data_IF_906317390495
#
_entry.id   IF_906317390495
#
_cell.length_a   1.000
_cell.length_b   1.000
_cell.length_c   1.000
_cell.angle_alpha   90.00
_cell.angle_beta   90.00
_cell.angle_gamma   90.00
#
_symmetry.space_group_name_H-M   'P 1'
#
loop_
_entity.id
_entity.type
_entity.pdbx_description
1 polymer ?
#
# COMPACT_ATOMS: atom_id res chain seq x y z
N UNK A 1 -14.18 -13.06 10.12
CA UNK A 1 -12.52 -12.57 10.64
C UNK A 1 -12.20 -11.71 9.85
N UNK A 2 -11.29 -10.63 10.86
CA UNK A 2 -10.89 -9.54 10.71
C UNK A 2 -10.21 -8.99 9.19
N UNK A 3 -9.31 -10.69 8.90
CA UNK A 3 -8.01 -10.54 7.35
C UNK A 3 -9.30 -10.24 6.30
N UNK A 4 -10.39 -11.86 6.28
CA UNK A 4 -11.23 -11.45 5.43
C UNK A 4 -12.36 -10.52 4.85
N UNK A 5 -12.85 -9.66 6.40
CA UNK A 5 -13.33 -8.62 6.46
C UNK A 5 -12.80 -7.51 5.43
N UNK A 6 -11.47 -7.35 6.13
CA UNK A 6 -11.02 -6.34 5.50
C UNK A 6 -11.05 -6.36 3.75
N UNK A 7 -10.68 -7.88 3.19
CA UNK A 7 -10.27 -8.18 1.94
C UNK A 7 -11.42 -7.63 1.29
N UNK A 8 -12.46 -7.91 1.89
CA UNK A 8 -14.02 -7.85 1.25
C UNK A 8 -14.02 -6.00 0.93
N UNK A 9 -13.75 -5.42 2.44
CA UNK A 9 -14.21 -3.90 2.40
C UNK A 9 -13.14 -3.55 1.31
N UNK A 10 -11.99 -3.77 1.20
CA UNK A 10 -11.29 -3.06 0.00
C UNK A 10 -11.87 -3.15 -0.97
N UNK A 11 -11.74 -4.73 -1.38
CA UNK A 11 -12.53 -5.28 -2.75
C UNK A 11 -13.54 -4.25 -3.56
N UNK A 12 -13.90 -3.77 -2.11
CA UNK A 12 -15.23 -3.26 -2.91
C UNK A 12 -15.49 -1.78 -3.03
N UNK A 13 -14.13 -1.01 -2.19
CA UNK A 13 -13.81 0.50 -2.66
C UNK A 13 -12.89 0.38 -3.41
N UNK A 14 -12.30 -0.67 -4.14
CA UNK A 14 -11.46 -0.46 -4.68
C UNK A 14 -11.65 -1.02 -6.12
N UNK A 15 -11.91 -0.09 -7.12
CA UNK A 15 -12.14 -0.50 -9.19
C UNK A 15 -10.77 -0.63 -9.44
N UNK A 16 -10.54 -1.40 -10.66
CA UNK A 16 -10.29 -2.30 -11.48
C UNK A 16 -10.09 -0.93 -12.46
N UNK A 17 -8.73 -0.77 -12.86
CA UNK A 17 -8.62 0.49 -13.89
C UNK A 17 -7.56 0.71 -14.00
N UNK A 18 -6.81 1.36 -15.26
CA UNK A 18 -5.52 1.57 -15.74
C UNK A 18 -5.23 3.40 -15.69
N UNK A 19 -3.89 3.40 -15.73
CA UNK A 19 -3.60 4.81 -15.95
C UNK A 19 -1.92 4.91 -16.02
N UNK A 20 -1.36 4.87 -17.42
CA UNK A 20 0.03 4.82 -17.69
C UNK A 20 0.20 3.64 -18.15
N UNK A 21 1.67 3.29 -16.80
CA UNK A 21 1.98 1.89 -16.96
C UNK A 21 1.84 0.92 -15.67
N UNK A 22 0.37 1.56 -15.21
CA UNK A 22 -0.45 0.86 -13.73
C UNK A 22 -1.92 0.25 -14.23
N UNK A 23 -1.88 -0.88 -13.51
CA UNK A 23 -3.19 -1.49 -13.73
C UNK A 23 -3.65 -1.94 -12.63
N UNK A 24 -5.11 -1.77 -12.27
CA UNK A 24 -5.49 -2.26 -10.44
C UNK A 24 -6.41 -3.06 -11.60
N UNK A 25 -6.32 -4.66 -10.96
CA UNK A 25 -7.25 -5.76 -11.58
C UNK A 25 -7.14 -6.54 -10.45
N UNK A 26 -8.75 -7.30 -9.85
CA UNK A 26 -8.93 -7.88 -9.42
C UNK A 26 -9.42 -9.11 -9.75
N UNK A 27 -7.90 -10.03 -9.54
CA UNK A 27 -8.49 -11.57 -9.56
C UNK A 27 -8.37 -12.47 -8.44
N UNK A 28 -9.41 -13.52 -8.67
CA UNK A 28 -9.54 -14.56 -8.00
C UNK A 28 -8.43 -15.03 -7.21
N UNK A 29 -8.26 -15.14 -5.87
CA UNK A 29 -7.60 -15.85 -4.87
C UNK A 29 -7.45 -16.94 -5.37
N UNK A 30 -8.45 -17.51 -5.99
CA UNK A 30 -8.22 -19.05 -6.14
C UNK A 30 -7.24 -20.46 -6.48
N UNK A 31 -6.31 -19.70 -6.25
CA UNK A 31 -5.33 -20.78 -6.48
C UNK A 31 -4.24 -20.63 -5.07
N UNK A 32 -4.39 -21.02 -4.56
CA UNK A 32 -4.04 -20.96 -2.65
C UNK A 32 -1.97 -21.41 -3.00
N UNK A 33 -1.94 -21.56 -4.28
CA UNK A 33 -0.48 -21.62 -4.81
C UNK A 33 0.53 -20.24 -5.33
N UNK A 34 -0.17 -19.33 -4.55
CA UNK A 34 0.26 -17.77 -5.07
C UNK A 34 1.36 -17.87 -3.87
N UNK A 35 1.79 -18.54 -2.90
CA UNK A 35 2.40 -17.80 -1.73
C UNK A 35 2.59 -18.79 -0.53
N UNK A 36 3.05 -20.00 -1.04
CA UNK A 36 3.42 -21.19 -0.40
C UNK A 36 2.53 -21.21 1.07
N UNK A 37 3.25 -21.79 2.08
CA UNK A 37 2.63 -22.84 3.06
C UNK A 37 1.57 -21.58 4.05
N UNK A 38 2.21 -19.94 3.73
CA UNK A 38 1.08 -19.00 4.60
C UNK A 38 0.08 -18.98 4.27
N UNK A 39 -0.84 -19.20 3.03
CA UNK A 39 -1.56 -19.24 3.01
C UNK A 39 -2.97 -20.75 3.17
N UNK A 40 -1.84 -21.58 3.82
CA UNK A 40 -2.84 -22.80 4.16
C UNK A 40 -3.79 -22.51 5.49
N UNK A 41 -3.97 -21.54 5.70
CA UNK A 41 -4.31 -20.80 6.93
C UNK A 41 -5.48 -19.90 6.66
N UNK A 42 -5.53 -19.70 5.09
CA UNK A 42 -6.50 -18.96 4.67
C UNK A 42 -6.83 -19.61 3.07
N UNK A 43 -7.33 -20.68 3.35
CA UNK A 43 -7.16 -21.51 1.88
C UNK A 43 -8.55 -21.45 1.66
N UNK A 44 -9.67 -20.86 2.43
CA UNK A 44 -11.23 -20.55 2.12
C UNK A 44 -11.40 -19.05 1.58
N UNK A 45 -10.41 -18.58 1.25
CA UNK A 45 -10.70 -17.35 1.09
C UNK A 45 -11.06 -17.11 -0.40
N UNK A 46 -13.06 -17.20 -0.56
CA UNK A 46 -13.16 -16.97 -2.05
C UNK A 46 -13.28 -15.74 -2.71
N UNK A 47 -13.01 -15.04 -3.69
CA UNK A 47 -13.19 -14.04 -4.18
C UNK A 47 -11.88 -12.99 -4.15
N UNK A 48 -12.77 -11.71 -5.38
CA UNK A 48 -11.08 -11.37 -5.93
C UNK A 48 -10.38 -10.28 -4.95
N UNK A 49 -9.41 -10.48 -5.03
CA UNK A 49 -8.02 -9.62 -4.32
C UNK A 49 -7.68 -8.08 -5.33
N UNK A 50 -7.57 -7.36 -5.00
CA UNK A 50 -7.15 -6.17 -5.71
C UNK A 50 -5.55 -6.30 -5.72
N UNK A 51 -5.03 -6.09 -7.01
CA UNK A 51 -3.74 -6.11 -7.56
C UNK A 51 -3.21 -4.70 -7.85
N UNK A 52 -2.31 -4.53 -7.91
CA UNK A 52 -1.36 -3.33 -8.87
C UNK A 52 -0.37 -3.86 -9.40
N UNK A 53 -0.29 -3.89 -11.16
CA UNK A 53 0.42 -4.36 -11.50
C UNK A 53 1.13 -2.98 -12.30
N UNK A 54 2.16 -3.08 -12.77
CA UNK A 54 2.95 -1.94 -13.07
C UNK A 54 3.55 -2.34 -14.63
N UNK A 55 4.48 -1.90 -15.15
CA UNK A 55 4.97 -2.07 -16.52
C UNK A 55 5.56 -3.84 -16.74
N UNK A 56 5.76 -4.46 -17.63
CA UNK A 56 5.75 -5.44 -18.07
C UNK A 56 5.34 -6.67 -17.29
N UNK A 57 4.25 -6.06 -16.81
CA UNK A 57 2.81 -7.06 -15.96
C UNK A 57 3.35 -7.39 -14.67
N UNK A 58 4.69 -6.82 -14.29
CA UNK A 58 4.96 -7.13 -12.80
C UNK A 58 4.10 -6.31 -11.56
N UNK A 59 3.51 -7.56 -10.55
CA UNK A 59 2.88 -7.51 -9.45
C UNK A 59 3.63 -6.46 -8.52
N UNK A 60 3.24 -5.46 -8.20
CA UNK A 60 3.51 -4.29 -7.35
C UNK A 60 3.22 -4.26 -6.18
N UNK A 61 1.64 -4.84 -5.78
CA UNK A 61 1.22 -4.69 -4.79
C UNK A 61 -0.14 -5.78 -4.73
N UNK A 62 -0.13 -6.80 -3.71
CA UNK A 62 -1.83 -7.65 -3.88
C UNK A 62 -1.64 -7.39 -2.58
N UNK A 63 -3.28 -6.76 -2.16
CA UNK A 63 -4.01 -6.81 -0.69
C UNK A 63 -4.60 -8.52 -0.70
N UNK A 64 -3.43 -9.15 -0.19
CA UNK A 64 -3.90 -10.44 -0.04
C UNK A 64 -3.58 -10.43 1.67
N UNK A 65 -3.96 -11.50 2.82
CA UNK A 65 -3.78 -11.96 4.01
C UNK A 65 -2.49 -11.45 4.23
N UNK A 66 -1.56 -11.78 3.48
CA UNK A 66 -0.39 -11.41 4.17
C UNK A 66 0.28 -9.79 4.18
N UNK A 67 -0.23 -9.34 3.05
CA UNK A 67 -0.25 -7.66 3.25
C UNK A 67 -1.12 -7.36 4.73
N UNK A 68 -2.44 -7.79 5.07
CA UNK A 68 -3.05 -7.05 6.23
C UNK A 68 -2.28 -7.60 7.18
N UNK A 69 -1.88 -9.36 7.32
CA UNK A 69 -1.77 -9.86 8.58
C UNK A 69 -0.31 -8.87 8.75
N UNK A 70 0.59 -8.27 7.72
CA UNK A 70 2.00 -7.69 7.81
C UNK A 70 1.76 -6.28 7.90
N UNK A 71 0.99 -5.82 8.03
CA UNK A 71 0.74 -4.47 8.42
C UNK A 71 0.04 -4.10 9.68
N UNK A 72 -0.40 -5.26 10.23
CA UNK A 72 -1.48 -5.18 11.87
C UNK A 72 -0.77 -4.18 12.51
N UNK A 73 0.15 -4.83 12.88
CA UNK A 73 0.92 -4.80 14.05
C UNK A 73 0.92 -2.46 13.75
N UNK A 74 1.87 -2.62 12.98
CA UNK A 74 2.00 -1.09 12.56
C UNK A 74 0.94 -0.49 12.93
N UNK A 75 -0.23 -0.62 12.25
CA UNK A 75 -1.70 0.27 12.44
C UNK A 75 -1.96 0.01 13.21
N UNK A 76 -1.86 -0.66 14.34
CA UNK A 76 -2.37 -0.91 15.65
C UNK A 76 -1.81 -0.26 16.60
N UNK A 77 -0.66 0.27 16.13
CA UNK A 77 0.23 1.27 17.77
C UNK A 77 0.56 2.67 16.88
N UNK A 78 0.39 2.51 15.43
CA UNK A 78 1.13 3.97 15.10
C UNK A 78 0.01 4.82 15.65
N UNK A 79 0.59 6.00 15.91
CA UNK A 79 -0.17 7.23 16.54
C UNK A 79 0.65 8.63 16.10
N UNK A 80 -0.33 10.04 16.38
CA UNK A 80 0.39 11.06 15.68
C UNK A 80 0.78 11.53 14.74
N UNK A 81 1.77 11.85 14.10
CA UNK A 81 1.99 12.07 12.57
C UNK A 81 2.81 11.03 12.23
N UNK A 82 2.47 10.12 11.12
CA UNK A 82 2.85 8.66 10.14
C UNK A 82 2.98 8.95 9.10
N UNK A 83 5.17 8.73 8.45
CA UNK A 83 4.74 8.59 7.33
C UNK A 83 4.57 7.40 7.12
N UNK A 84 4.20 7.21 5.66
CA UNK A 84 4.63 5.98 4.65
C UNK A 84 5.34 6.65 3.03
N UNK A 85 6.56 5.10 2.98
CA UNK A 85 7.18 4.91 1.69
C UNK A 85 5.94 3.77 0.87
N UNK A 86 5.41 4.42 -0.03
CA UNK A 86 5.02 3.77 -1.00
C UNK A 86 3.12 3.90 -0.91
N UNK A 87 2.28 3.93 -1.50
CA UNK A 87 1.22 4.27 -1.60
C UNK A 87 0.77 2.99 -2.12
N UNK A 88 0.54 2.77 -2.97
CA UNK A 88 -0.04 1.22 -3.37
C UNK A 88 -1.22 0.85 -3.65
N UNK A 89 -2.18 0.21 -3.20
CA UNK A 89 -3.61 0.12 -3.03
C UNK A 89 -4.02 1.55 -2.25
N UNK A 90 -3.51 1.95 -1.28
CA UNK A 90 -3.66 2.82 -0.05
C UNK A 90 -4.64 1.95 1.11
N UNK A 91 -4.42 0.71 1.15
CA UNK A 91 -4.75 -0.14 2.18
C UNK A 91 -4.49 0.82 3.43
N UNK A 92 -3.15 0.53 3.58
CA UNK A 92 -2.44 1.09 5.26
C UNK A 92 -2.45 3.04 5.22
N UNK A 93 -2.64 3.67 4.37
CA UNK A 93 -2.92 5.12 4.62
C UNK A 93 -4.55 5.38 4.57
N UNK A 94 -5.08 4.03 4.26
CA UNK A 94 -6.72 4.66 4.94
C UNK A 94 -6.98 4.02 6.02
N UNK A 95 -6.24 2.80 6.51
CA UNK A 95 -6.36 2.37 7.86
C UNK A 95 -5.89 3.24 9.04
N UNK A 96 -4.93 3.76 8.79
CA UNK A 96 -4.73 4.66 10.11
C UNK A 96 -5.12 6.16 9.64
N UNK A 97 -6.08 6.65 8.86
CA UNK A 97 -6.47 7.70 9.16
C UNK A 97 -8.01 7.96 9.44
N UNK A 98 -8.37 5.98 9.64
CA UNK A 98 -9.72 5.84 10.70
C UNK A 98 -9.10 6.15 12.18
N UNK A 99 -8.42 5.83 12.66
CA UNK A 99 -7.90 6.39 14.16
C UNK A 99 -7.66 7.50 14.53
N UNK A 100 -8.82 7.78 15.57
CA UNK A 100 -8.90 9.08 16.15
C UNK A 100 -7.36 9.58 17.04
N UNK A 101 -6.15 8.45 17.05
CA UNK A 101 -5.18 9.02 17.43
C UNK A 101 -4.19 9.43 16.36
N UNK A 102 -4.20 8.98 14.90
CA UNK A 102 -3.59 9.30 13.89
C UNK A 102 -4.03 10.92 13.81
N UNK A 103 -2.88 11.35 14.05
CA UNK A 103 -3.43 13.09 13.63
C UNK A 103 -3.15 13.60 12.04
N UNK A 104 -1.92 13.11 11.21
CA UNK A 104 -1.70 12.84 10.15
C UNK A 104 -0.90 11.60 9.28
N UNK A 105 -0.87 11.36 7.51
CA UNK A 105 -0.70 10.26 7.40
C UNK A 105 0.07 11.20 5.84
N UNK A 106 1.09 11.11 5.87
CA UNK A 106 1.77 11.41 5.11
C UNK A 106 2.43 10.34 4.00
N UNK A 107 2.21 10.26 2.76
CA UNK A 107 2.67 9.05 1.89
C UNK A 107 3.71 9.66 1.01
N UNK A 108 4.64 8.94 0.99
CA UNK A 108 5.77 9.12 -0.18
C UNK A 108 5.46 8.22 -1.52
N UNK A 109 5.28 8.46 -2.54
CA UNK A 109 4.72 7.77 -3.67
C UNK A 109 5.52 8.62 -5.06
N UNK A 110 6.10 7.66 -5.61
CA UNK A 110 6.97 8.06 -6.69
C UNK A 110 6.34 8.06 -7.70
N UNK A 111 5.17 7.19 -8.36
CA UNK A 111 4.59 7.56 -9.52
C UNK A 111 2.89 7.83 -9.40
N UNK A 112 3.15 8.98 -10.16
CA UNK A 112 1.80 10.07 -10.23
C UNK A 112 0.39 8.88 -10.73
N UNK A 113 1.51 7.98 -11.71
CA UNK A 113 -0.49 6.95 -12.23
C UNK A 113 -0.51 5.68 -11.01
N UNK A 114 -0.13 5.60 -10.23
CA UNK A 114 -0.53 5.08 -8.90
C UNK A 114 -1.21 6.02 -7.95
N UNK A 115 -0.82 7.09 -7.78
CA UNK A 115 -1.85 8.55 -7.27
C UNK A 115 -2.88 8.56 -7.55
N UNK A 116 -2.94 8.66 -8.81
CA UNK A 116 -3.92 8.79 -9.88
C UNK A 116 -5.07 7.58 -9.21
N UNK A 117 -4.36 6.70 -9.86
CA UNK A 117 -5.56 5.18 -9.33
C UNK A 117 -6.14 5.33 -7.89
N UNK A 118 -5.35 5.62 -7.42
CA UNK A 118 -5.60 5.42 -5.84
C UNK A 118 -6.64 6.82 -5.58
N UNK A 119 -7.00 8.08 -5.86
CA UNK A 119 -7.19 9.04 -5.92
C UNK A 119 -8.59 8.56 -6.85
N UNK A 120 -8.75 7.94 -7.66
CA UNK A 120 -10.30 7.92 -8.20
C UNK A 120 -10.80 6.66 -7.32
N UNK A 121 -10.23 5.72 -6.56
CA UNK A 121 -11.05 4.75 -5.88
C UNK A 121 -11.46 5.60 -4.60
N UNK A 122 -10.55 6.72 -3.85
CA UNK A 122 -10.24 7.30 -2.33
C UNK A 122 -10.69 8.51 -2.41
N UNK A 123 -10.53 9.16 -3.41
CA UNK A 123 -10.37 10.68 -3.64
C UNK A 123 -9.54 11.22 -2.55
N UNK A 124 -9.96 12.86 -1.98
CA UNK A 124 -9.07 13.15 -1.08
C UNK A 124 -9.30 12.86 0.55
N UNK A 125 -8.65 12.89 1.12
CA UNK A 125 -8.37 12.85 2.75
C UNK A 125 -7.86 13.59 3.57
N UNK A 126 -8.65 14.79 4.64
CA UNK A 126 -8.02 15.63 4.95
C UNK A 126 -6.98 15.13 6.16
N UNK A 127 -6.42 14.06 6.51
CA UNK A 127 -5.28 13.30 7.68
C UNK A 127 -4.33 13.13 6.14
N UNK A 128 -4.93 12.44 4.96
CA UNK A 128 -3.98 11.67 4.40
C UNK A 128 -3.17 12.99 3.30
N UNK A 129 -1.74 13.53 2.86
CA UNK A 129 -1.08 13.80 2.27
C UNK A 129 -0.02 13.33 1.55
N UNK A 130 -0.37 13.17 0.10
CA UNK A 130 0.66 12.59 -0.57
C UNK A 130 1.78 13.22 -1.50
N UNK A 131 2.69 12.82 -1.17
CA UNK A 131 3.87 13.46 -1.91
C UNK A 131 4.50 12.78 -2.83
N UNK A 132 4.16 12.94 -4.13
CA UNK A 132 4.80 12.61 -5.29
C UNK A 132 6.01 12.63 -5.40
N UNK A 133 7.09 11.73 -5.23
CA UNK A 133 8.44 12.06 -5.30
C UNK A 133 9.11 10.93 -4.78
N UNK A 134 10.26 11.03 -4.58
CA UNK A 134 11.51 10.66 -3.70
C UNK A 134 11.39 10.39 -1.94
N UNK A 135 10.88 9.52 -1.26
CA UNK A 135 11.37 9.96 0.58
C UNK A 135 12.45 10.50 0.40
N UNK A 136 13.54 10.43 0.46
CA UNK A 136 14.80 10.89 0.59
C UNK A 136 14.86 12.25 0.18
N UNK A 137 14.48 12.62 -0.93
CA UNK A 137 14.21 14.42 -0.96
C UNK A 137 13.40 15.02 -0.46
N UNK A 138 12.54 14.15 0.37
CA UNK A 138 11.32 15.16 1.72
C UNK A 138 12.22 15.62 2.91
N UNK A 139 12.32 16.57 3.23
CA UNK A 139 12.38 17.59 4.18
C UNK A 139 12.49 16.12 5.17
N UNK A 140 13.54 16.15 6.45
CA UNK A 140 13.15 15.90 7.82
C UNK A 140 12.59 16.09 8.30
N UNK A 141 10.99 15.61 8.01
CA UNK A 141 9.96 15.90 9.30
C UNK A 141 10.13 14.91 10.46
N UNK A 142 10.11 14.71 11.41
CA UNK A 142 9.78 13.95 12.19
C UNK A 142 8.54 13.93 12.37
N UNK A 143 8.42 12.02 11.55
CA UNK A 143 7.45 11.57 12.45
C UNK A 143 7.36 10.58 13.67
N UNK A 144 6.10 10.83 14.50
CA UNK A 144 6.32 9.73 15.26
C UNK A 144 6.03 8.27 15.07
N UNK A 145 5.86 7.81 13.91
CA UNK A 145 6.03 6.20 13.11
C UNK A 145 6.43 6.62 12.07
N UNK A 146 7.03 5.59 11.37
CA UNK A 146 7.05 5.10 9.65
C UNK A 146 7.15 3.76 9.48
N UNK A 147 6.82 3.53 8.22
CA UNK A 147 6.15 2.61 7.94
C UNK A 147 6.37 2.66 5.80
N UNK A 148 7.42 1.51 5.62
CA UNK A 148 7.73 1.39 4.28
C UNK A 148 7.23 -0.44 4.06
N UNK A 149 6.59 0.07 2.91
CA UNK A 149 5.83 -1.17 2.28
C UNK A 149 6.74 -2.30 1.93
N UNK A 150 6.76 -3.79 1.83
CA UNK A 150 8.05 -4.18 1.35
C UNK A 150 8.18 -3.99 -0.14
N UNK A 151 7.12 -4.19 -0.83
CA UNK A 151 7.33 -3.72 -2.36
C UNK A 151 8.24 -2.44 -2.81
N UNK A 152 7.64 -1.51 -2.16
CA UNK A 152 7.84 -0.29 -2.22
C UNK A 152 9.46 0.31 -1.44
N UNK A 153 9.81 -1.31 -0.59
CA UNK A 153 11.00 -1.14 0.56
C UNK A 153 12.21 -1.12 -0.89
N UNK A 154 12.06 -2.15 -1.82
CA UNK A 154 13.01 -2.61 -2.59
C UNK A 154 13.58 -1.49 -3.55
N UNK A 155 12.34 -0.79 -3.97
CA UNK A 155 12.30 0.17 -5.08
C UNK A 155 13.18 1.19 -4.19
N UNK A 156 12.70 2.18 -2.91
CA UNK A 156 13.35 2.60 -1.81
C UNK A 156 15.17 2.61 -1.85
N UNK A 157 15.20 1.08 -1.66
CA UNK A 157 16.67 0.64 -1.18
C UNK A 157 17.74 1.13 -2.33
N UNK A 158 16.73 0.56 -3.97
CA UNK A 158 17.10 1.13 -4.81
C UNK A 158 17.72 2.87 -4.90
N UNK A 159 16.41 3.50 -4.39
CA UNK A 159 16.98 4.92 -5.01
C UNK A 159 17.60 5.70 -3.48
N UNK A 160 17.80 5.08 -2.29
CA UNK A 160 18.73 4.92 -1.58
C UNK A 160 20.59 4.28 -2.03
N UNK A 161 20.83 3.67 -2.64
CA UNK A 161 21.94 2.66 -3.21
C UNK A 161 22.45 4.25 -4.19
N UNK A 162 21.51 4.58 -4.97
CA UNK A 162 21.55 5.41 -5.87
C UNK A 162 22.41 7.33 -5.09
N UNK A 163 21.40 7.17 -4.30
CA UNK A 163 21.59 8.75 -3.79
C UNK A 163 23.18 9.18 -3.07
N UNK A 164 23.23 7.37 -1.99
CA UNK A 164 24.80 7.00 -1.82
C UNK A 164 26.06 6.96 -3.31
N UNK A 165 25.84 6.47 -3.77
CA UNK A 165 26.54 6.67 -5.12
C UNK A 165 26.82 8.35 -5.70
N UNK A 166 25.48 8.78 -5.45
CA UNK A 166 26.14 10.37 -6.06
C UNK A 166 26.95 11.65 -5.32
N UNK A 167 26.68 11.20 -3.83
CA UNK A 167 27.11 11.70 -3.28
C UNK A 167 28.27 10.96 -2.20
#
# INVERSE_FOLDING_TARGET
EFIIDKIKEYEDKIDSGAIGGFEILKRDSLNGKVEGYLYTKYDNITGPIPELIGENKRVWMRLSPKEIEGSYEFIKFATGKVGIVGLGLGYVAQELAKKQDVEKVVVYEISEDVVELYKRNFGENEKIEIIVGDAFNASKDSFDFFYTDIYEYKLSMQVVEDYIKLN
#
